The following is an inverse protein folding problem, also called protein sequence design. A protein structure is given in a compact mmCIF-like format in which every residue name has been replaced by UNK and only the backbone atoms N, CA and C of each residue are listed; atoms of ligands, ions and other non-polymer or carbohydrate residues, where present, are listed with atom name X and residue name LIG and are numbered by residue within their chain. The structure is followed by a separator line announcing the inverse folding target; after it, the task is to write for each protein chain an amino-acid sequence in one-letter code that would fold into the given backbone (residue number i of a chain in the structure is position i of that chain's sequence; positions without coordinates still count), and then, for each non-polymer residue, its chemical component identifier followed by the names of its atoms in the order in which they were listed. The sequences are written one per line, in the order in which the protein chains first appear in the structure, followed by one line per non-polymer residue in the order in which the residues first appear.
data_IF_984156409196
#
_entry.id   IF_984156409196
#
_cell.length_a   1.000
_cell.length_b   1.000
_cell.length_c   1.000
_cell.angle_alpha   90.00
_cell.angle_beta   90.00
_cell.angle_gamma   90.00
#
_symmetry.space_group_name_H-M   'P 1'
#
loop_
_entity.id
_entity.type
_entity.pdbx_description
1 polymer ?
#
# COMPACT_ATOMS: atom_id res chain seq x y z
N UNK A 1 1.48 36.10 9.77
CA UNK A 1 -0.09 35.63 9.94
C UNK A 1 -0.32 34.30 9.46
N UNK A 2 -0.14 33.67 10.85
CA UNK A 2 0.01 31.77 10.64
C UNK A 2 -1.55 31.53 10.09
N UNK A 3 -1.36 30.33 8.77
CA UNK A 3 -2.76 29.92 8.36
C UNK A 3 -3.19 28.95 9.56
N UNK A 4 -4.75 29.09 10.05
CA UNK A 4 -5.13 28.17 10.79
C UNK A 4 -5.17 26.74 9.63
N UNK A 5 -4.64 25.69 10.39
CA UNK A 5 -4.39 24.62 10.25
C UNK A 5 -6.24 23.74 10.08
N UNK A 6 -6.53 23.72 8.85
CA UNK A 6 -8.11 23.69 8.99
C UNK A 6 -8.37 21.61 9.89
N UNK A 7 -8.95 22.05 10.67
CA UNK A 7 -9.09 20.78 11.65
C UNK A 7 -9.65 19.89 10.50
N UNK A 8 -8.88 19.02 9.95
CA UNK A 8 -9.75 17.68 9.28
C UNK A 8 -10.53 17.40 10.71
N UNK A 9 -12.23 16.80 9.58
CA UNK A 9 -13.01 16.34 10.29
C UNK A 9 -12.86 15.39 11.38
N UNK A 10 -13.06 14.87 12.59
CA UNK A 10 -12.95 13.84 13.13
C UNK A 10 -13.75 12.81 11.85
N UNK A 11 -12.97 11.26 11.94
CA UNK A 11 -13.30 10.53 11.06
C UNK A 11 -14.94 10.16 11.62
N UNK A 12 -15.81 9.58 11.05
CA UNK A 12 -17.12 9.18 11.69
C UNK A 12 -16.91 7.96 12.40
N UNK A 13 -17.82 7.61 13.61
CA UNK A 13 -17.82 6.61 14.46
C UNK A 13 -17.90 5.27 13.80
N UNK A 14 -18.61 5.35 13.02
CA UNK A 14 -18.39 3.83 12.40
C UNK A 14 -17.20 3.40 11.96
N UNK A 15 -16.77 4.11 11.18
CA UNK A 15 -15.05 3.97 10.73
C UNK A 15 -14.04 4.30 12.14
N UNK A 16 -14.29 4.57 12.83
CA UNK A 16 -13.51 4.25 14.05
C UNK A 16 -14.02 3.09 14.77
N UNK A 17 -15.06 2.33 14.98
CA UNK A 17 -15.76 1.45 15.54
C UNK A 17 -14.73 0.28 14.90
N UNK A 18 -14.67 0.32 13.66
CA UNK A 18 -13.44 -0.75 12.76
C UNK A 18 -11.94 -0.91 13.24
N UNK A 19 -11.31 0.23 13.81
CA UNK A 19 -9.84 0.17 14.17
C UNK A 19 -9.80 -0.36 15.75
N UNK A 20 -8.69 -1.44 15.82
CA UNK A 20 -8.65 -1.86 16.74
C UNK A 20 -7.16 -0.64 17.69
N UNK A 21 -7.96 -0.30 18.74
CA UNK A 21 -7.15 0.89 19.12
C UNK A 21 -5.72 0.78 20.04
N UNK A 22 -4.82 0.01 19.60
CA UNK A 22 -3.05 0.05 19.79
C UNK A 22 -2.67 1.36 18.99
N UNK A 23 -0.73 0.89 19.52
CA UNK A 23 -0.16 1.57 19.47
C UNK A 23 0.35 1.63 17.79
N UNK A 24 0.50 2.67 17.18
CA UNK A 24 1.27 2.91 15.76
C UNK A 24 2.64 3.46 16.22
N UNK A 25 3.29 2.20 15.86
CA UNK A 25 4.68 3.13 16.25
C UNK A 25 5.73 3.22 15.32
N UNK A 26 6.07 4.80 15.57
CA UNK A 26 6.97 5.30 14.71
C UNK A 26 8.31 5.02 14.73
N UNK A 27 9.00 4.53 13.74
CA UNK A 27 10.49 4.41 13.72
C UNK A 27 11.16 5.32 12.82
N UNK A 28 12.36 5.61 12.75
CA UNK A 28 13.51 6.67 11.87
C UNK A 28 14.56 5.85 11.40
N UNK A 29 14.81 4.82 11.94
CA UNK A 29 15.70 3.54 11.44
C UNK A 29 15.04 2.68 10.49
N UNK A 30 15.28 2.10 9.60
CA UNK A 30 16.35 2.74 8.24
C UNK A 30 16.36 3.97 7.59
N UNK A 31 14.95 3.87 7.69
CA UNK A 31 14.51 4.78 7.02
C UNK A 31 12.84 5.18 7.70
N UNK A 32 12.14 6.68 8.00
CA UNK A 32 11.06 6.47 8.41
C UNK A 32 9.66 6.10 8.05
N UNK A 33 9.61 4.97 8.91
CA UNK A 33 8.23 4.29 8.89
C UNK A 33 7.45 3.59 9.85
N UNK A 34 6.39 3.07 9.90
CA UNK A 34 5.10 3.24 10.76
C UNK A 34 5.10 1.48 10.98
N UNK A 35 5.43 1.02 11.86
CA UNK A 35 4.69 -0.37 12.08
C UNK A 35 3.55 -0.20 13.58
N UNK A 36 2.16 -1.33 12.98
CA UNK A 36 1.15 -1.42 13.99
C UNK A 36 0.47 -2.69 13.62
N UNK A 37 -0.15 -3.40 14.97
CA UNK A 37 -0.43 -4.35 15.27
C UNK A 37 -2.01 -4.42 15.78
N UNK A 38 -2.46 -5.00 15.62
CA UNK A 38 -4.38 -5.23 15.94
C UNK A 38 -4.98 -3.89 14.91
N UNK A 39 -4.67 -3.41 14.11
CA UNK A 39 -4.87 -2.07 13.40
C UNK A 39 -6.45 -2.23 12.93
N UNK A 40 -7.36 -3.48 13.24
CA UNK A 40 -8.24 -3.26 13.29
C UNK A 40 -9.10 -4.30 14.02
N UNK A 41 -10.55 -3.98 14.57
CA UNK A 41 -11.07 -4.40 15.69
C UNK A 41 -10.62 -6.00 15.58
N UNK A 42 -10.50 -7.50 16.29
CA UNK A 42 -10.96 -8.78 15.82
C UNK A 42 -12.17 -8.79 15.20
N UNK A 43 -12.82 -8.35 15.51
CA UNK A 43 -14.33 -8.72 14.96
C UNK A 43 -14.23 -8.67 13.03
N UNK A 44 -13.98 -7.40 13.05
CA UNK A 44 -13.56 -6.41 11.65
C UNK A 44 -12.60 -7.27 10.69
N UNK A 45 -11.60 -7.24 11.33
CA UNK A 45 -10.27 -8.07 11.21
C UNK A 45 -10.68 -9.96 10.50
N UNK A 46 -11.57 -10.17 11.17
CA UNK A 46 -11.97 -11.72 11.11
C UNK A 46 -12.98 -11.65 9.49
N UNK A 47 -13.96 -10.46 9.38
CA UNK A 47 -14.79 -10.61 8.49
C UNK A 47 -13.61 -9.89 6.90
N UNK A 48 -12.65 -9.73 7.05
CA UNK A 48 -11.49 -8.98 6.22
C UNK A 48 -10.66 -10.35 5.65
N UNK A 49 -9.93 -11.23 6.77
CA UNK A 49 -9.44 -12.64 6.26
C UNK A 49 -10.93 -13.74 5.79
N UNK A 50 -11.68 -13.55 6.00
CA UNK A 50 -12.67 -14.66 5.30
C UNK A 50 -13.37 -13.92 3.59
N UNK A 51 -12.86 -12.37 3.49
CA UNK A 51 -13.60 -11.50 2.54
C UNK A 51 -11.80 -11.95 1.12
N UNK A 52 -11.42 -11.90 2.22
CA UNK A 52 -9.77 -12.31 1.07
C UNK A 52 -9.87 -14.35 0.78
N UNK A 53 -10.39 -15.34 1.73
CA UNK A 53 -10.26 -16.26 1.37
C UNK A 53 -11.66 -17.17 -0.19
N UNK A 54 -12.60 -15.84 0.22
CA UNK A 54 -13.91 -15.73 -0.62
C UNK A 54 -13.66 -15.27 -1.55
N UNK A 55 -12.45 -14.74 -1.91
CA UNK A 55 -12.39 -14.09 -3.29
C UNK A 55 -11.07 -15.05 -3.90
N UNK A 56 -10.55 -15.54 -2.75
CA UNK A 56 -9.75 -16.66 -3.52
C UNK A 56 -10.02 -17.48 -4.25
N UNK A 57 -11.14 -18.24 -3.33
CA UNK A 57 -12.11 -19.54 -3.74
C UNK A 57 -13.07 -18.98 -5.20
N UNK A 58 -14.22 -17.87 -4.66
CA UNK A 58 -14.62 -17.26 -5.76
C UNK A 58 -13.83 -17.03 -7.50
N UNK A 59 -13.19 -16.23 -7.15
CA UNK A 59 -12.06 -15.81 -8.15
C UNK A 59 -10.52 -16.39 -8.36
N UNK A 60 -10.48 -17.31 -8.40
CA UNK A 60 -8.76 -17.99 -8.69
C UNK A 60 -8.40 -17.28 -9.83
N UNK A 61 -8.90 -17.32 -11.39
CA UNK A 61 -8.66 -17.20 -12.15
C UNK A 61 -8.02 -15.65 -12.37
N UNK A 62 -8.49 -14.82 -11.45
CA UNK A 62 -8.35 -13.96 -11.52
C UNK A 62 -6.79 -13.12 -10.92
N UNK A 63 -6.73 -14.28 -10.02
CA UNK A 63 -5.13 -13.81 -9.20
C UNK A 63 -4.20 -14.01 -10.40
N UNK A 64 -3.65 -12.73 -11.01
CA UNK A 64 -2.74 -12.71 -12.03
C UNK A 64 -1.26 -12.21 -11.45
N UNK A 65 -0.15 -12.93 -12.31
CA UNK A 65 1.50 -12.55 -11.80
C UNK A 65 1.39 -10.50 -12.05
N UNK A 66 1.39 -10.34 -10.65
CA UNK A 66 1.99 -8.64 -10.30
C UNK A 66 2.73 -8.17 -11.25
N UNK A 67 3.81 -8.75 -11.39
CA UNK A 67 5.03 -7.98 -12.29
C UNK A 67 6.03 -8.96 -13.03
N UNK A 68 6.90 -8.59 -13.80
CA UNK A 68 7.79 -9.87 -14.53
C UNK A 68 8.54 -9.80 -13.39
N UNK A 69 9.49 -10.95 -12.78
CA UNK A 69 10.04 -11.62 -12.14
C UNK A 69 9.87 -11.50 -10.68
N UNK A 70 8.35 -11.14 -10.57
CA UNK A 70 7.93 -10.66 -8.81
C UNK A 70 7.41 -12.28 -8.44
N UNK A 71 7.72 -12.98 -7.22
CA UNK A 71 6.64 -14.16 -7.30
C UNK A 71 5.46 -14.14 -6.15
N UNK A 72 4.43 -12.95 -6.82
CA UNK A 72 3.08 -13.20 -6.24
C UNK A 72 2.21 -13.06 -7.17
N UNK A 73 1.38 -13.62 -7.01
CA UNK A 73 0.13 -13.49 -8.01
C UNK A 73 -1.03 -12.18 -6.93
N UNK A 74 -1.91 -11.58 -7.58
CA UNK A 74 -2.65 -10.65 -7.54
C UNK A 74 -3.83 -10.28 -8.00
N UNK A 75 -5.09 -9.58 -7.68
CA UNK A 75 -6.11 -8.85 -7.33
C UNK A 75 -6.30 -8.08 -6.91
N UNK A 76 -6.55 -6.74 -8.10
CA UNK A 76 -6.88 -5.50 -7.67
C UNK A 76 -8.05 -5.13 -6.75
N UNK A 77 -8.28 -4.52 -5.51
CA UNK A 77 -9.27 -4.01 -5.05
C UNK A 77 -10.33 -3.67 -5.38
N UNK A 78 -9.99 -3.18 -6.72
CA UNK A 78 -11.34 -2.15 -7.52
C UNK A 78 -12.46 -3.83 -7.65
N UNK A 79 -11.51 -4.76 -8.10
CA UNK A 79 -12.62 -6.28 -8.52
C UNK A 79 -13.37 -6.48 -7.45
N UNK A 80 -13.04 -6.28 -5.78
CA UNK A 80 -13.28 -6.59 -4.59
C UNK A 80 -14.08 -5.55 -4.40
N UNK A 81 -14.91 -4.70 -4.93
CA UNK A 81 -15.11 -3.21 -4.02
C UNK A 81 -16.57 -3.37 -3.10
N UNK A 82 -17.07 -4.78 -2.90
CA UNK A 82 -18.13 -5.25 -2.76
C UNK A 82 -18.64 -5.76 -1.54
N UNK A 83 -17.18 -4.89 -0.71
CA UNK A 83 -16.86 -6.26 0.94
C UNK A 83 -16.69 -5.38 2.11
N UNK A 84 -15.91 -5.89 3.22
CA UNK A 84 -15.05 -5.54 3.97
C UNK A 84 -13.73 -4.88 3.57
N UNK A 85 -13.15 -5.30 2.44
CA UNK A 85 -11.80 -4.85 1.58
C UNK A 85 -12.04 -3.64 1.14
N UNK A 86 -13.22 -3.38 0.66
CA UNK A 86 -13.39 -1.92 0.53
C UNK A 86 -12.88 -1.02 1.42
N UNK A 87 -12.47 -0.88 2.64
CA UNK A 87 -12.15 0.25 3.39
C UNK A 87 -11.01 0.46 3.10
N UNK A 88 -9.82 -0.26 2.42
CA UNK A 88 -8.67 0.20 1.88
C UNK A 88 -8.71 1.24 0.70
N UNK A 89 -10.17 1.29 0.06
CA UNK A 89 -10.58 2.88 -0.83
C UNK A 89 -11.15 3.62 -0.16
N UNK A 90 -11.55 3.57 1.05
CA UNK A 90 -12.37 4.16 1.77
C UNK A 90 -11.41 5.81 1.93
N UNK A 91 -12.30 6.72 1.76
CA UNK A 91 -11.85 8.31 2.56
C UNK A 91 -10.94 8.52 3.85
N UNK A 92 -12.14 7.68 4.63
CA UNK A 92 -11.80 7.60 5.94
C UNK A 92 -10.20 6.96 6.11
N UNK A 93 -10.25 5.52 5.36
CA UNK A 93 -8.53 4.92 5.74
C UNK A 93 -7.63 5.89 4.56
N UNK A 94 -8.11 6.19 3.82
CA UNK A 94 -7.24 7.54 3.27
C UNK A 94 -7.13 8.50 4.31
N UNK A 95 -7.44 9.42 4.95
CA UNK A 95 -6.74 10.34 5.82
C UNK A 95 -6.45 9.92 6.70
N UNK A 96 -6.74 8.68 7.20
CA UNK A 96 -5.69 8.27 8.40
C UNK A 96 -4.25 7.96 7.79
N UNK A 97 -4.18 7.18 7.02
CA UNK A 97 -2.90 6.85 6.55
C UNK A 97 -2.10 8.23 6.15
N UNK A 98 -2.98 9.02 4.84
CA UNK A 98 -2.02 10.38 4.74
C UNK A 98 -2.02 11.35 6.09
N UNK A 99 -2.50 11.19 7.21
CA UNK A 99 -2.20 11.87 8.71
C UNK A 99 -1.39 11.16 9.53
N UNK A 100 -1.01 10.02 9.27
CA UNK A 100 -0.17 9.39 10.03
C UNK A 100 1.37 9.75 9.08
N UNK A 101 1.24 9.16 8.02
CA UNK A 101 2.25 9.55 7.26
C UNK A 101 2.87 11.12 7.41
N UNK A 102 2.33 11.98 7.59
CA UNK A 102 2.27 13.85 7.92
C UNK A 102 2.42 13.81 5.87
N UNK A 103 1.70 13.42 5.26
CA UNK A 103 1.72 13.62 3.51
C UNK A 103 0.55 14.35 3.27
N UNK A 104 0.56 15.14 2.25
CA UNK A 104 -0.70 15.99 1.35
C UNK A 104 -0.46 15.02 0.24
N UNK A 105 -1.72 14.20 0.39
CA UNK A 105 -1.76 13.34 -0.84
C UNK A 105 -3.81 14.00 -1.41
N UNK A 106 -3.34 13.31 -2.76
CA UNK A 106 -4.30 13.82 -3.73
C UNK A 106 -5.28 13.61 -3.84
N UNK A 107 -5.87 12.19 -3.11
CA UNK A 107 -7.10 11.21 -2.84
C UNK A 107 -7.24 9.92 -3.81
N UNK A 108 -6.16 10.12 -4.78
CA UNK A 108 -6.06 8.80 -5.55
C UNK A 108 -5.66 7.61 -4.81
N UNK A 109 -6.16 5.97 -4.87
CA UNK A 109 -5.40 5.26 -4.15
C UNK A 109 -5.26 4.03 -4.97
N UNK A 110 -4.35 3.52 -5.06
CA UNK A 110 -4.43 2.03 -5.93
C UNK A 110 -4.06 0.72 -4.70
N UNK A 111 -4.89 -0.09 -4.74
CA UNK A 111 -4.63 -1.24 -3.92
C UNK A 111 -5.00 -2.17 -4.51
N UNK A 112 -3.78 -3.78 -3.93
CA UNK A 112 -4.11 -5.20 -4.39
C UNK A 112 -4.05 -5.82 -3.38
N UNK A 113 -4.91 -6.86 -3.44
CA UNK A 113 -4.01 -8.38 -2.79
C UNK A 113 -3.23 -8.58 -3.17
N UNK A 114 -1.93 -9.27 -2.44
CA UNK A 114 -1.07 -9.78 -3.34
C UNK A 114 -0.53 -11.47 -2.43
N UNK A 115 -0.01 -12.61 -3.14
CA UNK A 115 -0.23 -13.73 -2.65
C UNK A 115 1.20 -14.10 -2.95
N UNK A 116 2.05 -14.46 -1.79
CA UNK A 116 3.41 -15.30 -2.36
C UNK A 116 3.43 -16.71 -1.93
N UNK A 117 3.05 -17.31 -3.03
CA UNK A 117 3.11 -18.85 -2.77
C UNK A 117 4.60 -19.46 -1.65
N UNK A 118 4.41 -20.45 -0.84
CA UNK A 118 5.86 -21.20 -0.56
C UNK A 118 6.85 -21.01 -1.40
N UNK A 119 7.88 -21.07 -0.26
CA UNK A 119 9.49 -20.77 -1.59
C UNK A 119 9.21 -19.63 -2.47
N UNK A 120 8.65 -18.87 -2.18
CA UNK A 120 8.40 -17.45 -3.41
C UNK A 120 9.83 -16.93 -3.03
N UNK A 121 10.53 -16.52 -4.54
CA UNK A 121 11.57 -15.95 -4.46
C UNK A 121 11.25 -14.74 -3.89
N UNK A 122 12.75 -13.82 -3.50
CA UNK A 122 12.94 -12.74 -2.77
C UNK A 122 13.01 -11.94 -3.95
N UNK A 123 12.33 -10.32 -3.47
CA UNK A 123 12.21 -9.61 -4.45
C UNK A 123 13.30 -8.82 -4.48
N UNK A 124 13.36 -7.60 -5.45
CA UNK A 124 14.52 -6.59 -5.44
C UNK A 124 14.29 -5.31 -4.43
N UNK A 125 15.48 -4.98 -4.18
CA UNK A 125 15.28 -3.45 -3.49
C UNK A 125 15.00 -2.31 -4.41
N UNK A 126 13.58 -1.67 -4.47
CA UNK A 126 13.08 -0.87 -4.23
C UNK A 126 12.28 0.22 -3.35
N UNK A 127 12.01 1.79 -4.14
CA UNK A 127 11.74 2.74 -3.32
C UNK A 127 10.17 2.99 -3.32
N UNK A 128 9.46 2.53 -4.32
CA UNK A 128 8.31 3.14 -4.89
C UNK A 128 8.25 4.37 -4.88
N UNK A 129 9.00 5.16 -5.29
CA UNK A 129 8.93 6.08 -5.89
C UNK A 129 8.62 6.50 -7.17
N UNK A 130 7.53 5.68 -7.99
CA UNK A 130 6.92 5.56 -9.12
C UNK A 130 5.74 6.80 -9.58
N UNK A 131 5.53 6.96 -11.05
CA UNK A 131 4.44 7.59 -11.54
C UNK A 131 3.11 6.60 -11.58
N UNK A 132 2.32 7.11 -11.48
CA UNK A 132 0.88 6.66 -11.76
C UNK A 132 -0.23 7.62 -12.05
N UNK A 133 -1.28 7.11 -12.79
CA UNK A 133 -2.21 8.31 -13.98
C UNK A 133 -3.16 7.24 -13.85
N UNK A 134 -4.03 8.44 -13.48
CA UNK A 134 -5.52 8.86 -13.05
C UNK A 134 -6.18 9.36 -13.86
N UNK A 135 -7.64 9.05 -14.45
CA UNK A 135 -8.44 9.81 -14.96
C UNK A 135 -8.93 11.10 -13.97
N UNK A 136 -8.62 11.83 -15.01
CA UNK A 136 -9.47 13.49 -14.85
C UNK A 136 -8.73 14.21 -13.57
N UNK A 137 -9.44 15.05 -13.38
CA UNK A 137 -9.07 16.13 -12.21
C UNK A 137 -9.08 15.66 -11.21
N UNK A 138 -7.95 15.84 -10.08
CA UNK A 138 -7.84 15.53 -8.85
C UNK A 138 -8.92 15.29 -8.03
N UNK A 139 -9.78 14.68 -7.07
CA UNK A 139 -10.66 13.96 -6.21
C UNK A 139 -10.95 15.38 -5.46
N UNK A 140 -12.43 15.64 -4.86
CA UNK A 140 -12.91 16.48 -4.06
C UNK A 140 -12.49 16.23 -2.65
N UNK A 141 -12.45 17.05 -1.87
CA UNK A 141 -12.69 16.75 -0.73
C UNK A 141 -13.56 16.20 -0.14
N UNK A 142 -13.36 14.56 0.67
CA UNK A 142 -14.34 13.86 0.63
C UNK A 142 -14.66 12.65 -0.14
N UNK A 143 -13.93 12.72 -1.01
CA UNK A 143 -13.48 11.45 -2.50
C UNK A 143 -12.21 11.33 -2.77
N UNK A 144 -12.59 9.75 -2.85
CA UNK A 144 -11.22 9.18 -3.39
C UNK A 144 -11.68 8.56 -4.86
N UNK A 145 -9.96 8.41 -5.78
CA UNK A 145 -10.68 7.87 -6.76
C UNK A 145 -9.13 6.43 -6.99
N UNK A 146 -9.70 5.56 -7.57
CA UNK A 146 -9.18 4.29 -7.58
C UNK A 146 -8.96 4.43 -8.95
N UNK A 147 -8.08 3.40 -9.11
CA UNK A 147 -7.34 2.90 -10.82
C UNK A 147 -9.31 2.28 -11.42
N UNK A 148 -9.30 2.85 -13.10
CA UNK A 148 -10.56 2.41 -13.62
C UNK A 148 -9.69 1.26 -15.17
N UNK A 149 -10.85 0.97 -15.92
CA UNK A 149 -9.90 0.37 -17.66
C UNK A 149 -9.78 1.54 -18.29
N UNK A 150 -10.17 2.93 -18.35
CA UNK A 150 -9.80 4.13 -18.72
C UNK A 150 -8.45 4.69 -19.19
N UNK A 151 -7.73 4.36 -18.18
CA UNK A 151 -6.56 4.77 -17.75
C UNK A 151 -5.39 3.83 -17.51
N UNK A 152 -4.40 3.40 -17.86
CA UNK A 152 -2.96 2.35 -17.49
C UNK A 152 -2.67 3.15 -16.88
N UNK A 153 -2.61 2.65 -15.75
CA UNK A 153 -2.47 3.32 -14.02
C UNK A 153 -0.67 3.15 -13.77
N UNK A 154 0.51 2.04 -14.61
CA UNK A 154 0.98 2.48 -14.83
C UNK A 154 2.40 2.94 -15.82
N UNK A 155 0.99 3.18 -16.64
CA UNK A 155 1.94 3.71 -18.00
C UNK A 155 1.19 4.78 -18.83
N UNK A 156 0.20 5.36 -18.28
CA UNK A 156 -0.69 6.36 -19.16
C UNK A 156 -1.31 6.54 -20.40
N UNK A 157 -1.16 5.40 -21.07
CA UNK A 157 -2.16 5.31 -22.16
C UNK A 157 -3.86 5.30 -21.83
N UNK A 158 -4.54 6.07 -22.22
CA UNK A 158 -5.82 6.07 -21.92
C UNK A 158 -7.21 5.90 -22.91
N UNK A 159 -7.93 5.77 -22.87
CA UNK A 159 -9.22 6.08 -24.25
C UNK A 159 -9.50 7.42 -24.51
N UNK A 160 -9.74 7.58 -26.01
CA UNK A 160 -9.29 8.77 -26.36
C UNK A 160 -10.90 9.52 -25.70
N UNK A 161 -10.51 10.97 -25.69
CA UNK A 161 -11.04 11.61 -24.90
C UNK A 161 -10.95 12.00 -23.75
N UNK A 162 -10.31 10.72 -22.96
CA UNK A 162 -9.81 10.75 -21.19
C UNK A 162 -8.64 11.51 -21.05
N UNK A 163 -8.90 12.29 -20.36
CA UNK A 163 -7.43 13.42 -19.33
C UNK A 163 -6.70 11.88 -18.68
N UNK A 164 -5.59 11.60 -18.68
CA UNK A 164 -4.65 11.03 -17.66
C UNK A 164 -3.90 12.08 -16.81
N UNK A 165 -4.28 12.07 -15.78
CA UNK A 165 -3.42 12.97 -14.81
C UNK A 165 -2.05 12.29 -13.82
N UNK A 166 -0.99 12.39 -14.21
CA UNK A 166 -0.02 11.62 -13.86
C UNK A 166 0.75 12.44 -12.38
N UNK A 167 0.17 11.51 -11.70
CA UNK A 167 0.82 11.55 -9.86
C UNK A 167 1.97 10.74 -9.44
N UNK A 168 2.51 10.91 -8.26
CA UNK A 168 3.52 10.21 -7.66
C UNK A 168 3.06 9.52 -6.60
N UNK A 169 3.67 8.08 -6.36
CA UNK A 169 3.09 6.92 -5.24
C UNK A 169 3.90 8.00 -4.07
N UNK A 170 3.17 8.14 -3.13
CA UNK A 170 3.07 9.03 -1.45
C UNK A 170 3.44 8.26 -0.39
N UNK A 171 2.66 6.70 -0.22
CA UNK A 171 2.65 6.35 0.45
C UNK A 171 2.52 5.21 -0.08
N UNK A 172 3.51 3.71 0.72
CA UNK A 172 3.43 2.87 0.18
C UNK A 172 2.23 2.06 1.67
N UNK A 173 1.52 1.19 1.68
CA UNK A 173 1.15 0.11 2.87
C UNK A 173 1.24 -1.36 2.63
N UNK A 174 1.61 -2.26 3.79
CA UNK A 174 1.23 -3.41 3.47
C UNK A 174 0.50 -3.46 5.00
N UNK A 175 -0.93 -4.43 4.33
CA UNK A 175 -1.44 -4.43 5.42
C UNK A 175 -1.81 -6.54 4.85
N UNK A 176 -0.84 -6.87 6.65
CA UNK A 176 -1.22 -8.56 6.48
C UNK A 176 -2.02 -9.45 7.10
N UNK A 177 -3.00 -10.27 6.48
CA UNK A 177 -4.10 -10.71 6.91
C UNK A 177 -4.11 -12.17 6.33
N UNK A 178 -5.12 -13.33 6.43
CA UNK A 178 -5.03 -14.90 6.43
C UNK A 178 -3.67 -15.22 5.90
N UNK A 179 -2.50 -15.26 6.95
CA UNK A 179 -1.54 -15.77 6.59
C UNK A 179 -1.63 -16.70 7.42
N UNK A 180 -0.62 -17.87 7.67
CA UNK A 180 -0.28 -18.73 8.76
C UNK A 180 0.50 -18.44 9.94
N UNK A 181 0.20 -18.74 11.03
CA UNK A 181 0.86 -18.29 12.05
C UNK A 181 2.50 -18.17 12.14
N UNK A 182 3.08 -17.30 12.34
CA UNK A 182 4.49 -17.01 11.81
C UNK A 182 5.47 -16.78 12.75
N UNK A 183 6.37 -17.75 12.76
CA UNK A 183 7.96 -17.07 13.79
C UNK A 183 9.20 -17.22 13.29
N UNK A 184 10.02 -16.51 13.94
CA UNK A 184 10.90 -16.25 13.44
C UNK A 184 12.03 -17.12 12.82
N UNK A 185 12.13 -16.96 11.90
CA UNK A 185 13.05 -18.07 11.00
C UNK A 185 11.85 -18.57 9.46
N UNK A 186 10.69 -18.61 9.76
CA UNK A 186 9.55 -18.72 8.65
C UNK A 186 9.93 -17.88 7.43
N UNK A 187 10.64 -16.75 7.52
CA UNK A 187 10.91 -15.95 6.03
C UNK A 187 9.60 -15.08 5.81
N UNK A 188 9.40 -14.77 4.26
CA UNK A 188 8.29 -13.86 4.05
C UNK A 188 8.14 -12.28 4.70
N UNK A 189 8.94 -11.85 4.91
CA UNK A 189 8.68 -10.45 5.69
C UNK A 189 8.76 -9.94 4.61
N UNK A 190 8.72 -8.32 5.19
CA UNK A 190 8.93 -6.89 4.44
C UNK A 190 10.44 -6.14 5.18
N UNK A 191 11.21 -6.64 3.95
CA UNK A 191 12.98 -6.48 4.14
C UNK A 191 12.70 -4.96 3.87
N UNK A 192 13.43 -4.02 4.92
CA UNK A 192 13.68 -2.68 4.65
C UNK A 192 15.19 -2.24 5.25
N UNK A 193 15.46 -1.49 3.88
CA UNK A 193 17.50 -1.40 3.87
C UNK A 193 17.35 0.38 4.43
N UNK A 194 18.45 0.15 4.42
CA UNK A 194 19.47 1.41 4.55
C UNK A 194 20.04 2.16 2.75
N UNK A 195 20.20 1.08 2.44
CA UNK A 195 20.79 1.70 0.61
C UNK A 195 20.03 0.60 -0.61
N UNK A 196 19.87 0.91 -1.49
CA UNK A 196 19.42 0.16 -2.75
C UNK A 196 19.69 -0.54 -3.64
N UNK A 197 20.90 -0.84 -3.05
CA UNK A 197 22.33 -1.93 -4.13
C UNK A 197 21.69 -3.24 -3.78
N UNK A 198 21.66 -3.79 -5.14
CA UNK A 198 21.63 -5.32 -5.33
C UNK A 198 22.35 -6.36 -4.18
N UNK A 199 21.48 -7.05 -3.56
CA UNK A 199 22.31 -7.82 -2.25
C UNK A 199 22.47 -7.62 -1.31
N UNK A 200 22.19 -6.11 -1.07
CA UNK A 200 22.28 -4.88 0.13
C UNK A 200 21.48 -6.00 1.26
N UNK A 201 22.32 -5.97 2.77
CA UNK A 201 21.62 -6.90 3.96
C UNK A 201 20.37 -6.09 4.40
N UNK A 202 19.35 -6.86 4.62
CA UNK A 202 17.80 -5.67 5.37
C UNK A 202 18.95 -5.44 6.45
N UNK A 203 18.57 -4.03 7.01
CA UNK A 203 18.74 -3.11 8.24
C UNK A 203 17.81 -3.99 8.92
N UNK A 204 16.61 -3.68 8.76
CA UNK A 204 15.34 -4.48 9.48
C UNK A 204 14.26 -5.56 8.72
N UNK A 205 13.51 -6.24 9.41
CA UNK A 205 12.64 -7.23 8.71
C UNK A 205 11.58 -6.85 9.56
N UNK A 206 10.52 -6.79 8.75
CA UNK A 206 9.20 -7.16 9.58
C UNK A 206 8.23 -7.81 9.19
N UNK A 207 7.93 -8.48 10.33
CA UNK A 207 6.95 -9.93 10.51
C UNK A 207 5.77 -9.74 10.09
N UNK A 208 5.18 -10.90 8.66
CA UNK A 208 3.93 -10.40 8.25
C UNK A 208 2.52 -11.06 9.06
N UNK A 209 2.39 -10.76 10.30
CA UNK A 209 1.69 -11.06 11.49
C UNK A 209 0.59 -10.60 10.57
N UNK A 210 -0.49 -11.63 11.23
CA UNK A 210 -1.90 -11.00 10.79
C UNK A 210 -2.73 -10.17 11.52
N UNK A 211 -3.24 -8.94 11.15
CA UNK A 211 -3.66 -8.09 11.57
C UNK A 211 -2.97 -6.52 11.58
N UNK A 212 -1.70 -6.86 11.17
CA UNK A 212 -0.71 -5.65 11.58
C UNK A 212 -0.24 -5.09 9.99
N UNK A 213 0.32 -4.01 10.11
CA UNK A 213 0.76 -3.42 8.86
C UNK A 213 1.85 -2.78 9.11
N UNK A 214 2.86 -2.33 8.32
CA UNK A 214 4.54 -1.82 7.83
C UNK A 214 3.20 -0.37 6.41
N UNK A 215 3.83 0.82 7.06
CA UNK A 215 3.50 1.75 6.14
C UNK A 215 4.89 2.95 6.17
N UNK A 216 5.20 3.64 4.62
CA UNK A 216 6.53 4.85 4.99
C UNK A 216 5.58 5.31 3.50
N UNK A 217 6.14 7.04 3.55
CA UNK A 217 6.56 7.94 2.86
C UNK A 217 7.42 6.81 1.32
N UNK A 218 6.81 7.23 0.52
CA UNK A 218 7.76 7.20 -0.63
C UNK A 218 8.90 7.96 -1.22
N UNK A 219 10.01 7.58 -0.79
CA UNK A 219 10.86 8.52 -1.05
C UNK A 219 12.13 8.21 -1.88
N UNK A 220 13.44 8.88 -2.56
CA UNK A 220 14.26 8.19 -3.05
C UNK A 220 15.21 7.14 -1.99
N UNK A 221 14.66 7.00 -0.73
CA UNK A 221 15.43 6.49 0.10
C UNK A 221 14.87 5.08 1.39
N UNK A 222 13.26 4.98 0.66
CA UNK A 222 12.46 4.24 1.06
C UNK A 222 12.77 2.78 1.18
N UNK A 223 13.84 2.16 0.83
CA UNK A 223 14.58 1.02 0.25
C UNK A 223 13.76 -0.16 0.93
N UNK A 224 12.84 -1.07 0.11
CA UNK A 224 12.44 -2.39 0.68
C UNK A 224 12.17 -3.39 -0.41
N UNK A 225 12.29 -4.37 0.45
CA UNK A 225 11.38 -5.57 -0.69
C UNK A 225 10.74 -6.71 0.07
N UNK A 226 10.20 -7.80 -0.36
CA UNK A 226 9.88 -9.16 0.13
C UNK A 226 10.87 -9.30 -0.19
N UNK A 227 10.92 -10.26 1.39
CA UNK A 227 12.42 -11.04 2.14
C UNK A 227 13.13 -12.62 1.33
N UNK A 228 11.73 -12.76 0.81
CA UNK A 228 11.36 -14.37 -0.21
C UNK A 228 11.63 -15.65 1.45
N UNK A 229 11.87 -16.72 0.54
CA UNK A 229 12.00 -18.32 1.55
C UNK A 229 11.12 -18.58 2.68
N UNK A 230 10.00 -17.76 2.36
CA UNK A 230 8.70 -18.10 3.17
C UNK A 230 7.96 -19.84 2.88
N UNK A 231 8.29 -20.27 4.59
CA UNK A 231 7.63 -21.69 4.85
C UNK A 231 6.59 -21.78 4.34
N UNK A 232 5.17 -20.73 4.84
CA UNK A 232 4.13 -20.45 4.29
C UNK A 232 3.73 -19.35 3.31
N UNK A 233 2.58 -19.35 2.61
CA UNK A 233 1.91 -18.73 1.74
C UNK A 233 2.04 -17.30 2.75
N UNK A 234 2.11 -16.18 1.92
CA UNK A 234 2.47 -14.97 2.54
C UNK A 234 1.18 -13.91 1.89
N UNK A 235 0.68 -13.40 2.41
CA UNK A 235 -1.16 -12.28 2.03
C UNK A 235 -0.76 -11.44 2.58
N UNK A 236 -1.06 -10.16 1.95
CA UNK A 236 -1.28 -9.12 2.16
C UNK A 236 -2.23 -7.72 1.40
N UNK A 237 -2.93 -6.97 1.86
CA UNK A 237 -2.97 -5.76 0.74
C UNK A 237 -1.69 -4.56 0.96
N UNK A 238 -1.57 -4.79 -0.28
CA UNK A 238 -0.23 -3.47 -0.77
C UNK A 238 -1.71 -2.27 -1.03
N UNK A 239 -0.98 -1.41 -0.75
CA UNK A 239 -1.84 0.10 -1.25
C UNK A 239 -0.73 1.04 -1.41
N UNK A 240 -1.19 2.06 -2.25
CA UNK A 240 -0.62 3.07 -2.53
C UNK A 240 -1.34 4.64 -2.27
N UNK A 241 -0.97 5.51 -1.89
CA UNK A 241 -1.71 6.96 -1.65
C UNK A 241 -0.52 7.67 -3.12
N UNK A 242 -1.19 8.61 -3.34
CA UNK A 242 -0.59 9.39 -4.47
C UNK A 242 -0.49 10.71 -4.26
N UNK A 243 0.09 11.77 -4.70
CA UNK A 243 0.81 13.18 -4.87
C UNK A 243 0.90 13.79 -5.96
N UNK A 244 1.25 14.81 -5.96
CA UNK A 244 1.46 15.82 -7.28
C UNK A 244 2.40 15.72 -7.71
N UNK A 245 2.83 15.30 -8.84
CA UNK A 245 4.24 15.12 -9.83
C UNK A 245 5.04 16.10 -9.25
N UNK A 246 4.46 17.49 -9.33
CA UNK A 246 5.15 18.49 -8.95
C UNK A 246 5.74 19.02 -7.41
N UNK A 247 5.03 18.25 -6.73
CA UNK A 247 5.29 18.05 -5.40
C UNK A 247 6.93 17.50 -5.56
N UNK A 248 6.89 15.95 -5.55
CA UNK A 248 7.63 15.42 -5.95
C UNK A 248 9.32 15.91 -6.45
N UNK A 249 9.10 16.48 -7.47
CA UNK A 249 10.04 17.72 -8.40
C UNK A 249 10.97 18.02 -7.19
N UNK A 250 9.76 19.42 -6.64
CA UNK A 250 10.03 19.70 -5.76
C UNK A 250 11.32 20.06 -4.83
N UNK A 251 10.22 18.48 -3.82
CA UNK A 251 11.67 17.92 -2.73
C UNK A 251 12.69 17.07 -3.06
N UNK A 252 12.42 16.41 -4.07
CA UNK A 252 13.89 15.12 -4.42
C UNK A 252 14.47 15.94 -6.03
N UNK A 253 14.01 16.36 -6.85
CA UNK A 253 13.83 16.17 -8.47
C UNK A 253 13.14 15.23 -9.14
N UNK A 254 12.92 15.49 -10.43
CA UNK A 254 12.09 14.70 -11.33
C UNK A 254 13.16 13.45 -11.55
N UNK A 255 14.60 13.63 -11.70
CA UNK A 255 15.23 12.50 -12.34
C UNK A 255 15.84 11.20 -10.87
N UNK A 256 14.87 11.39 -9.84
CA UNK A 256 14.50 10.51 -8.87
C UNK A 256 13.39 9.87 -9.33
N UNK A 257 12.67 10.27 -9.85
CA UNK A 257 11.44 9.60 -9.96
C UNK A 257 11.65 7.90 -10.72
N UNK A 258 11.38 6.56 -10.14
CA UNK A 258 11.76 5.93 -11.18
C UNK A 258 10.59 5.52 -12.15
N UNK A 259 10.99 5.37 -13.20
CA UNK A 259 9.67 4.64 -14.20
C UNK A 259 9.94 3.22 -14.18
N UNK A 260 8.32 2.66 -14.87
CA UNK A 260 8.31 1.48 -14.84
C UNK A 260 8.57 0.74 -15.56
#
# INVERSE_FOLDING_TARGET
MAGESERRAAAPQWFADLLGSRHWIRRTEPFPHVYARDVFAPEFYQRLADEFERARDDHPDRFGKVAEGYGATGIRLTELSDGPLAVFQSREWHDVIAGVAGVDATGDVEASLHCHPVDSPRGWPHNDLAPAWFAGAAPGPGEVRVPDSTVDTKTGPRTAGVEARETVRAVTLLFYLANSPWEPGDGGETALFSRGERGARAAKAVPPLNNSMVMFECTPRSWHAFAGANTAERNCVVMWLHRPKADVVRRWGGDRIVQW
#
